data_IF_232126988432
#
_entry.id   IF_232126988432
#
_cell.length_a   1.000
_cell.length_b   1.000
_cell.length_c   1.000
_cell.angle_alpha   90.00
_cell.angle_beta   90.00
_cell.angle_gamma   90.00
#
_symmetry.space_group_name_H-M   'P 1'
#
loop_
_entity.id
_entity.type
_entity.pdbx_description
1 polymer ?
#
# COMPACT_ATOMS: atom_id res chain seq x y z
N UNK A 1 70.72 24.52 26.85
CA UNK A 1 71.34 23.09 26.80
C UNK A 1 70.63 22.52 25.58
N UNK A 2 71.69 22.35 24.20
CA UNK A 2 71.23 21.27 23.04
C UNK A 2 70.32 20.29 23.90
N UNK A 3 69.77 20.33 22.22
CA UNK A 3 69.25 19.00 22.09
C UNK A 3 68.28 18.72 21.23
N UNK A 4 68.81 17.69 20.14
CA UNK A 4 68.97 17.50 18.52
C UNK A 4 67.70 16.95 18.15
N UNK A 5 67.17 16.67 16.79
CA UNK A 5 66.04 16.58 16.17
C UNK A 5 65.47 15.08 16.25
N UNK A 6 64.45 14.41 15.79
CA UNK A 6 63.54 13.58 15.67
C UNK A 6 62.74 13.46 15.07
N UNK A 7 63.15 13.38 13.54
CA UNK A 7 62.28 12.29 12.22
C UNK A 7 60.53 12.40 12.63
N UNK A 8 60.29 12.85 11.37
CA UNK A 8 59.38 12.60 9.91
C UNK A 8 59.22 11.06 9.94
N UNK A 9 57.81 10.65 9.93
CA UNK A 9 57.17 10.07 9.22
C UNK A 9 56.01 10.37 7.98
N UNK A 10 55.87 9.97 6.85
CA UNK A 10 55.48 10.43 5.86
C UNK A 10 54.03 10.02 5.91
N UNK A 11 52.43 11.32 5.15
CA UNK A 11 51.42 10.65 5.05
C UNK A 11 49.90 11.42 5.50
N UNK A 12 50.38 12.78 5.56
CA UNK A 12 49.57 13.47 5.49
C UNK A 12 49.57 14.30 4.63
N UNK A 13 48.41 14.14 3.88
CA UNK A 13 48.28 15.11 2.58
C UNK A 13 47.38 16.14 3.47
N UNK A 14 47.20 17.47 4.00
CA UNK A 14 46.76 18.46 4.41
C UNK A 14 45.31 18.77 3.09
N UNK A 15 44.59 19.19 4.56
CA UNK A 15 42.94 19.90 3.99
C UNK A 15 43.15 21.06 3.94
N UNK A 16 42.69 21.69 2.93
CA UNK A 16 42.34 22.65 2.05
C UNK A 16 40.75 23.07 2.76
N UNK A 17 41.00 24.04 3.77
CA UNK A 17 40.09 25.18 3.96
C UNK A 17 40.43 25.86 2.48
N UNK A 18 39.24 26.45 1.93
CA UNK A 18 38.01 27.35 2.48
C UNK A 18 36.99 27.52 1.07
N UNK A 19 36.08 27.70 1.07
CA UNK A 19 34.73 28.29 0.00
C UNK A 19 33.58 28.42 0.84
N UNK A 20 33.13 29.17 1.33
CA UNK A 20 31.96 28.96 2.03
C UNK A 20 30.92 28.37 1.29
N UNK A 21 29.92 27.51 1.31
CA UNK A 21 28.64 27.69 1.46
C UNK A 21 28.00 26.04 2.04
N UNK A 22 26.82 26.29 3.04
CA UNK A 22 26.09 25.34 3.77
C UNK A 22 25.11 24.64 3.12
N UNK A 23 25.28 23.28 2.26
CA UNK A 23 23.87 23.17 1.60
C UNK A 23 22.93 22.59 2.12
N UNK A 24 22.40 23.64 1.80
CA UNK A 24 20.31 23.65 2.17
C UNK A 24 20.09 22.38 1.74
N UNK A 25 19.35 21.23 2.59
CA UNK A 25 19.08 20.40 2.08
C UNK A 25 17.70 20.38 0.88
N UNK A 26 17.90 20.29 -0.56
CA UNK A 26 16.94 20.81 -1.55
C UNK A 26 15.72 19.46 -1.46
N UNK A 27 14.96 20.16 -1.24
CA UNK A 27 13.52 19.16 -1.34
C UNK A 27 13.16 18.95 -2.39
N UNK A 28 13.59 18.54 -3.33
CA UNK A 28 13.24 18.47 -4.57
C UNK A 28 13.89 17.58 -5.82
N UNK A 29 14.17 16.21 -5.89
CA UNK A 29 14.12 15.47 -7.25
C UNK A 29 13.17 13.94 -7.14
N UNK A 30 12.70 13.66 -7.08
CA UNK A 30 12.37 12.35 -7.74
C UNK A 30 13.01 11.75 -8.81
N UNK A 31 13.27 10.47 -7.95
CA UNK A 31 14.22 9.68 -9.30
C UNK A 31 13.76 7.92 -8.80
N UNK A 32 12.60 7.46 -9.83
CA UNK A 32 12.39 6.19 -9.90
C UNK A 32 13.14 5.25 -9.97
N UNK A 33 13.57 3.92 -9.64
CA UNK A 33 14.23 3.04 -10.69
C UNK A 33 13.23 1.35 -10.10
N UNK A 34 12.18 1.32 -11.34
CA UNK A 34 12.69 0.03 -12.17
C UNK A 34 13.18 -1.43 -11.41
N UNK A 35 11.99 -1.76 -11.58
CA UNK A 35 12.23 -3.62 -11.56
C UNK A 35 14.04 -3.99 -12.28
N UNK A 36 14.78 -4.63 -11.56
CA UNK A 36 15.99 -5.80 -12.11
C UNK A 36 15.86 -6.79 -11.45
N UNK A 37 16.07 -8.14 -11.43
CA UNK A 37 16.66 -9.46 -11.53
C UNK A 37 17.70 -9.10 -11.06
N UNK A 38 18.52 -9.86 -9.94
CA UNK A 38 19.56 -9.29 -9.71
C UNK A 38 20.64 -10.12 -10.78
N UNK A 39 21.69 -8.94 -11.37
CA UNK A 39 23.07 -9.38 -11.17
C UNK A 39 23.98 -8.35 -10.97
N UNK A 40 24.39 -8.07 -10.13
CA UNK A 40 25.13 -7.20 -9.76
C UNK A 40 24.76 -6.47 -8.14
N UNK A 41 24.72 -7.09 -6.70
CA UNK A 41 25.35 -7.06 -5.85
C UNK A 41 24.76 -5.41 -5.41
N UNK A 42 23.75 -5.64 -5.57
CA UNK A 42 22.96 -4.02 -4.75
C UNK A 42 21.39 -4.85 -3.67
N UNK A 43 21.81 -5.06 -2.70
CA UNK A 43 20.79 -5.97 -1.57
C UNK A 43 19.77 -4.54 -1.38
N UNK A 44 18.73 -4.30 -2.41
CA UNK A 44 17.57 -3.45 -2.08
C UNK A 44 16.79 -4.39 -0.62
N UNK A 45 16.49 -3.62 0.05
CA UNK A 45 15.80 -4.01 1.09
C UNK A 45 14.47 -3.63 1.15
N UNK A 46 13.65 -3.81 0.63
CA UNK A 46 11.87 -3.44 0.04
C UNK A 46 11.16 -3.77 1.93
N UNK A 47 11.13 -2.43 2.63
CA UNK A 47 10.18 -3.10 3.98
C UNK A 47 8.64 -2.98 4.12
N UNK A 48 7.97 -3.12 2.48
CA UNK A 48 6.87 -2.92 2.05
C UNK A 48 6.03 -4.43 2.76
N UNK A 49 5.23 -3.94 3.61
CA UNK A 49 4.30 -4.91 4.66
C UNK A 49 3.89 -5.93 3.63
N UNK A 50 4.17 -7.08 3.98
CA UNK A 50 3.39 -8.40 3.21
C UNK A 50 1.85 -8.24 2.95
N UNK A 51 1.12 -8.50 2.27
CA UNK A 51 -0.24 -8.66 1.20
C UNK A 51 -0.95 -9.35 2.67
N UNK A 52 0.30 -10.36 3.35
CA UNK A 52 -0.50 -10.87 4.88
C UNK A 52 -1.00 -9.96 6.02
N UNK A 53 0.52 -8.79 6.23
CA UNK A 53 -0.06 -7.74 7.14
C UNK A 53 -0.81 -6.70 6.65
N UNK A 54 -1.11 -6.48 5.35
CA UNK A 54 -2.09 -5.59 4.95
C UNK A 54 -3.47 -6.40 5.44
N UNK A 55 -3.74 -7.63 5.26
CA UNK A 55 -5.04 -7.87 5.24
C UNK A 55 -5.17 -8.25 6.63
N UNK A 56 -4.32 -8.89 7.66
CA UNK A 56 -4.60 -8.40 9.02
C UNK A 56 -5.02 -7.29 9.81
N UNK A 57 -4.70 -6.28 8.90
CA UNK A 57 -4.61 -5.15 9.49
C UNK A 57 -6.26 -4.31 9.02
N UNK A 58 -6.74 -4.67 7.73
CA UNK A 58 -8.13 -4.41 7.68
C UNK A 58 -8.84 -5.40 7.98
N UNK A 59 -8.66 -6.98 8.70
CA UNK A 59 -9.39 -7.66 9.32
C UNK A 59 -9.78 -7.28 10.57
N UNK A 60 -8.61 -6.41 11.52
CA UNK A 60 -8.08 -5.95 12.37
C UNK A 60 -9.24 -4.72 12.79
N UNK A 61 -9.51 -4.13 11.72
CA UNK A 61 -10.39 -2.90 11.53
C UNK A 61 -11.73 -3.18 11.47
N UNK A 62 -11.83 -4.22 10.57
CA UNK A 62 -13.18 -4.82 10.43
C UNK A 62 -13.96 -5.37 11.69
N UNK A 63 -12.75 -5.58 12.80
CA UNK A 63 -13.34 -6.45 13.86
C UNK A 63 -13.70 -5.19 14.65
N UNK A 64 -12.92 -4.20 14.70
CA UNK A 64 -12.74 -3.25 15.84
C UNK A 64 -14.37 -2.33 15.83
N UNK A 65 -14.86 -2.26 13.97
CA UNK A 65 -16.13 -2.11 13.97
C UNK A 65 -17.13 -2.75 14.16
N UNK A 66 -17.02 -3.75 14.80
CA UNK A 66 -18.00 -5.60 14.30
C UNK A 66 -18.58 -5.30 13.15
N UNK A 67 -18.16 -5.60 12.41
CA UNK A 67 -18.16 -5.89 10.83
C UNK A 67 -18.09 -7.67 10.60
N UNK A 68 -18.85 -7.89 10.23
CA UNK A 68 -18.63 -9.67 10.38
C UNK A 68 -19.03 -10.07 8.57
N UNK A 69 -19.85 -9.28 7.81
CA UNK A 69 -19.72 -9.50 6.55
C UNK A 69 -19.03 -8.26 5.22
N UNK A 70 -18.42 -8.85 4.58
CA UNK A 70 -17.84 -7.83 3.86
C UNK A 70 -17.95 -8.61 2.35
N UNK A 71 -17.20 -8.08 1.21
CA UNK A 71 -17.23 -8.42 -0.06
C UNK A 71 -15.68 -7.52 -0.30
N UNK A 72 -14.61 -8.60 -0.91
CA UNK A 72 -13.65 -8.58 -1.61
C UNK A 72 -13.91 -7.87 -3.04
N UNK A 73 -13.22 -6.65 -3.49
CA UNK A 73 -13.30 -6.40 -4.81
C UNK A 73 -11.34 -6.11 -5.44
N UNK A 74 -11.24 -6.87 -6.23
CA UNK A 74 -10.03 -6.54 -6.84
C UNK A 74 -9.87 -6.15 -8.04
N UNK A 75 -8.86 -4.93 -8.28
CA UNK A 75 -8.51 -5.08 -9.77
C UNK A 75 -7.77 -6.11 -10.71
N UNK A 76 -6.68 -6.08 -11.58
CA UNK A 76 -6.01 -6.85 -11.94
C UNK A 76 -4.68 -6.18 -11.65
N UNK A 77 -4.63 -5.33 -10.77
CA UNK A 77 -3.47 -4.94 -10.33
C UNK A 77 -2.61 -6.36 -9.56
N UNK A 78 -1.13 -6.29 -9.91
CA UNK A 78 -0.07 -7.47 -9.40
C UNK A 78 -0.91 -7.51 -7.96
N UNK A 79 -0.59 -9.27 -7.46
CA UNK A 79 -0.36 -8.82 -6.27
C UNK A 79 -1.66 -9.01 -5.66
N UNK A 80 -2.69 -8.99 -6.48
CA UNK A 80 -4.44 -9.56 -5.99
C UNK A 80 -4.74 -10.87 -5.80
N UNK A 81 -3.90 -11.90 -6.45
CA UNK A 81 -4.23 -13.43 -6.11
C UNK A 81 -3.75 -13.44 -4.76
N UNK A 82 -2.42 -13.32 -4.16
CA UNK A 82 -1.98 -13.09 -3.07
C UNK A 82 -2.64 -12.38 -1.99
N UNK A 83 -3.18 -11.12 -2.27
CA UNK A 83 -4.27 -10.24 -1.42
C UNK A 83 -5.55 -10.89 -0.93
N UNK A 84 -6.40 -11.47 -1.92
CA UNK A 84 -7.73 -12.80 -1.80
C UNK A 84 -6.85 -13.86 -1.02
N UNK A 85 -5.91 -14.07 -1.02
CA UNK A 85 -5.89 -15.70 -1.19
C UNK A 85 -5.41 -15.05 0.84
N UNK A 86 -4.46 -14.05 1.63
CA UNK A 86 -3.95 -13.57 2.44
C UNK A 86 -5.15 -13.03 3.17
N UNK A 87 -6.15 -12.55 2.88
CA UNK A 87 -7.44 -12.43 3.46
C UNK A 87 -8.10 -13.44 3.70
N UNK A 88 -8.50 -14.72 3.13
CA UNK A 88 -9.05 -15.43 3.58
C UNK A 88 -8.59 -16.44 4.39
N UNK A 89 -7.23 -16.52 4.30
CA UNK A 89 -6.26 -17.18 5.47
C UNK A 89 -6.37 -16.24 7.00
N UNK A 90 -6.33 -15.01 6.67
CA UNK A 90 -6.41 -14.32 7.83
C UNK A 90 -7.27 -14.34 8.25
N UNK A 91 -8.27 -14.30 7.55
CA UNK A 91 -9.95 -14.65 8.35
C UNK A 91 -10.27 -16.15 8.76
N UNK A 92 -10.15 -16.97 8.19
CA UNK A 92 -9.97 -18.29 9.09
C UNK A 92 -8.65 -18.59 10.21
N UNK A 93 -8.04 -17.86 9.87
CA UNK A 93 -7.01 -17.46 11.48
C UNK A 93 -8.17 -16.93 12.44
N UNK A 94 -8.63 -16.12 12.19
CA UNK A 94 -9.40 -15.56 13.54
C UNK A 94 -10.36 -16.01 14.01
N UNK A 95 -11.28 -17.17 12.88
CA UNK A 95 -11.91 -18.10 13.40
C UNK A 95 -11.87 -19.19 14.05
N UNK A 96 -10.19 -19.70 13.65
CA UNK A 96 -9.42 -21.26 14.43
C UNK A 96 -9.68 -20.21 15.97
N UNK A 97 -9.23 -19.57 16.05
CA UNK A 97 -8.39 -19.14 17.59
C UNK A 97 -9.85 -18.72 18.28
N UNK A 98 -11.24 -18.48 17.26
CA UNK A 98 -12.20 -18.15 18.40
C UNK A 98 -12.04 -16.62 18.47
N UNK A 99 -11.76 -15.70 17.80
CA UNK A 99 -11.70 -14.43 18.12
C UNK A 99 -12.73 -13.87 17.35
N UNK A 100 -12.35 -13.92 16.13
CA UNK A 100 -13.84 -13.52 15.22
C UNK A 100 -14.34 -14.26 14.39
N UNK A 101 -15.50 -13.82 13.69
CA UNK A 101 -15.95 -15.48 12.60
C UNK A 101 -16.42 -14.05 11.74
N UNK A 102 -15.36 -13.99 10.65
CA UNK A 102 -15.74 -13.03 9.15
C UNK A 102 -16.82 -14.37 8.43
N UNK A 103 -17.71 -13.36 7.57
CA UNK A 103 -18.10 -14.09 6.63
C UNK A 103 -17.68 -13.39 5.29
N UNK A 104 -17.02 -13.95 3.90
CA UNK A 104 -17.16 -12.92 2.91
C UNK A 104 -18.12 -13.48 2.16
N UNK A 105 -18.54 -12.24 1.53
CA UNK A 105 -19.59 -12.93 0.79
C UNK A 105 -19.36 -12.90 -0.63
N UNK A 106 -18.44 -12.53 -1.00
CA UNK A 106 -18.41 -12.57 -2.62
C UNK A 106 -16.82 -11.78 -3.22
N UNK A 107 -16.30 -11.78 -4.15
CA UNK A 107 -14.74 -12.13 -4.37
C UNK A 107 -15.29 -11.38 -5.92
N UNK A 108 -15.14 -10.36 -6.07
CA UNK A 108 -15.33 -9.90 -7.65
C UNK A 108 -13.61 -9.20 -8.36
N UNK A 109 -13.96 -9.46 -8.70
CA UNK A 109 -12.45 -9.33 -10.17
C UNK A 109 -12.93 -8.27 -11.20
N UNK A 110 -12.25 -7.18 -11.10
CA UNK A 110 -12.85 -5.95 -12.10
C UNK A 110 -12.01 -5.51 -13.02
N UNK A 111 -12.26 -5.58 -13.86
CA UNK A 111 -12.03 -5.75 -15.35
C UNK A 111 -11.67 -3.79 -15.73
N UNK A 112 -11.23 -3.20 -16.60
CA UNK A 112 -11.10 -1.70 -16.90
C UNK A 112 -12.50 -1.00 -17.06
N UNK A 113 -13.26 -2.34 -17.35
CA UNK A 113 -14.85 -1.22 -17.60
C UNK A 113 -15.81 -1.70 -16.78
N UNK A 114 -15.01 -2.06 -15.80
CA UNK A 114 -16.18 -2.20 -14.25
C UNK A 114 -16.90 -3.02 -14.67
N UNK A 115 -17.30 -4.00 -16.17
CA UNK A 115 -18.61 -4.64 -16.07
C UNK A 115 -19.19 -5.52 -15.07
N UNK A 116 -18.25 -5.73 -13.94
CA UNK A 116 -18.17 -7.16 -13.23
C UNK A 116 -19.36 -6.62 -11.88
N UNK A 117 -19.12 -5.24 -11.74
CA UNK A 117 -19.11 -4.67 -10.14
C UNK A 117 -21.10 -4.90 -10.12
N UNK A 118 -21.64 -5.50 -10.88
CA UNK A 118 -22.79 -5.18 -11.01
C UNK A 118 -23.54 -6.62 -10.26
N UNK A 119 -22.62 -7.30 -10.26
CA UNK A 119 -22.38 -8.85 -9.37
C UNK A 119 -22.68 -8.01 -7.49
N UNK A 120 -22.83 -7.30 -7.20
CA UNK A 120 -22.71 -6.80 -5.59
C UNK A 120 -23.71 -6.21 -5.36
N UNK A 121 -24.28 -5.91 -6.34
CA UNK A 121 -25.88 -5.08 -6.11
C UNK A 121 -26.47 -5.89 -5.31
N UNK A 122 -26.50 -7.45 -5.82
CA UNK A 122 -27.38 -8.42 -5.18
C UNK A 122 -27.30 -8.89 -3.62
N UNK A 123 -25.84 -8.66 -3.32
CA UNK A 123 -25.19 -8.82 -2.10
C UNK A 123 -25.85 -8.45 -1.45
N UNK A 124 -25.80 -8.78 0.57
CA UNK A 124 -25.68 -8.12 1.37
C UNK A 124 -24.82 -7.53 1.92
N UNK A 125 -23.86 -7.18 1.16
CA UNK A 125 -22.46 -6.76 1.48
C UNK A 125 -22.28 -5.14 1.78
N UNK A 126 -22.53 -4.74 3.06
CA UNK A 126 -21.85 -3.07 2.95
C UNK A 126 -20.96 -3.14 3.18
N UNK A 127 -20.30 -3.76 3.49
CA UNK A 127 -18.33 -3.34 3.70
C UNK A 127 -18.06 -4.10 2.58
N UNK A 128 -16.84 -3.43 1.77
CA UNK A 128 -16.31 -3.16 0.39
C UNK A 128 -14.59 -3.19 0.51
N UNK A 129 -14.02 -4.55 0.21
CA UNK A 129 -12.79 -4.23 0.36
C UNK A 129 -11.98 -4.05 -0.79
N UNK A 130 -10.99 -3.10 -0.96
CA UNK A 130 -10.90 -2.57 -2.58
C UNK A 130 -9.32 -2.80 -2.60
N UNK A 131 -8.94 -3.63 -3.31
CA UNK A 131 -7.35 -3.59 -3.55
C UNK A 131 -7.24 -3.57 -5.35
N UNK A 132 -6.62 -2.52 -5.46
CA UNK A 132 -6.14 -2.09 -6.94
C UNK A 132 -5.25 -0.80 -6.78
N UNK A 133 -4.54 -0.08 -8.15
CA UNK A 133 -4.08 0.84 -8.09
C UNK A 133 -5.07 1.81 -7.92
N UNK A 134 -4.13 3.29 -7.91
CA UNK A 134 -4.81 4.33 -7.17
C UNK A 134 -5.53 4.79 -8.86
N UNK A 135 -4.85 5.25 -10.06
CA UNK A 135 -5.60 4.80 -11.22
C UNK A 135 -7.31 3.86 -11.00
N UNK A 136 -6.61 2.89 -11.19
CA UNK A 136 -8.02 1.82 -11.23
C UNK A 136 -9.20 1.84 -10.06
N UNK A 137 -8.30 2.30 -9.15
CA UNK A 137 -9.43 2.65 -8.09
C UNK A 137 -10.55 4.06 -8.44
N UNK A 138 -10.27 4.58 -8.88
CA UNK A 138 -10.47 5.82 -9.67
C UNK A 138 -11.88 5.97 -10.89
N UNK A 139 -11.43 5.02 -11.39
CA UNK A 139 -12.62 4.26 -12.49
C UNK A 139 -13.77 3.14 -11.74
N UNK A 140 -13.31 2.05 -10.96
CA UNK A 140 -14.05 1.38 -10.08
C UNK A 140 -14.48 2.22 -9.48
N UNK A 141 -14.69 3.16 -8.72
CA UNK A 141 -15.50 4.37 -7.55
C UNK A 141 -16.12 4.95 -8.34
N UNK A 142 -15.65 5.58 -9.48
CA UNK A 142 -16.50 6.50 -10.49
C UNK A 142 -18.16 5.51 -11.22
N UNK A 143 -17.52 3.95 -11.32
CA UNK A 143 -18.57 3.71 -12.39
C UNK A 143 -19.70 3.08 -11.20
N UNK A 144 -19.27 2.20 -9.72
CA UNK A 144 -19.41 2.36 -8.71
C UNK A 144 -20.57 3.55 -7.94
N UNK A 145 -20.45 4.71 -8.16
CA UNK A 145 -21.33 5.70 -7.98
C UNK A 145 -22.50 5.83 -8.92
N UNK A 146 -22.28 5.76 -10.22
CA UNK A 146 -23.20 5.63 -11.03
C UNK A 146 -23.87 4.37 -10.84
N UNK A 147 -23.63 3.08 -10.03
CA UNK A 147 -24.34 2.12 -10.10
C UNK A 147 -25.13 2.27 -8.51
N UNK A 148 -24.73 3.48 -7.85
CA UNK A 148 -25.13 3.82 -6.43
C UNK A 148 -24.67 2.66 -5.08
N UNK A 149 -23.49 2.12 -5.68
CA UNK A 149 -22.66 1.19 -4.72
C UNK A 149 -22.03 2.02 -3.75
N UNK A 150 -21.85 4.15 -3.89
CA UNK A 150 -21.01 4.33 -2.82
C UNK A 150 -21.86 5.29 -2.24
N UNK A 151 -23.31 5.12 -1.91
CA UNK A 151 -23.79 5.49 -1.52
C UNK A 151 -24.24 5.54 0.35
N UNK A 152 -24.63 6.00 0.87
CA UNK A 152 -24.83 6.00 2.09
C UNK A 152 -24.83 4.94 3.31
N UNK A 153 -25.19 3.65 2.43
CA UNK A 153 -25.69 1.95 2.75
C UNK A 153 -24.17 1.34 2.66
N UNK A 154 -23.20 2.28 1.62
CA UNK A 154 -21.73 1.15 1.80
C UNK A 154 -20.83 1.67 2.31
N UNK A 155 -19.76 0.87 2.54
CA UNK A 155 -17.98 1.43 3.07
C UNK A 155 -16.97 1.06 1.93
N UNK A 156 -16.33 1.86 1.36
CA UNK A 156 -15.01 1.44 1.04
C UNK A 156 -14.01 1.37 1.40
N UNK A 157 -13.42 0.70 2.10
CA UNK A 157 -11.62 0.05 2.34
C UNK A 157 -10.87 -0.16 1.01
N UNK A 158 -10.15 1.19 1.57
CA UNK A 158 -9.70 0.67 0.32
C UNK A 158 -7.78 0.48 0.15
N UNK A 159 -7.11 -0.77 0.11
CA UNK A 159 -5.65 -0.47 -0.29
C UNK A 159 -5.28 -0.36 -1.03
N UNK A 160 -4.44 0.59 -0.73
CA UNK A 160 -3.28 1.33 -2.12
C UNK A 160 -2.35 0.28 -2.65
N UNK A 161 -2.17 -0.33 -3.86
CA UNK A 161 -1.20 -1.52 -3.94
C UNK A 161 -0.11 -0.76 -5.47
N UNK A 162 0.63 0.17 -4.53
CA UNK A 162 1.55 1.36 -5.86
C UNK A 162 2.36 1.52 -4.75
N UNK A 163 3.59 1.52 -4.58
CA UNK A 163 4.35 2.82 -3.85
C UNK A 163 4.63 3.97 -4.29
N UNK A 164 4.22 5.08 -3.92
CA UNK A 164 3.74 6.00 -4.86
C UNK A 164 2.99 7.08 -3.64
N UNK A 165 3.35 8.25 -2.99
CA UNK A 165 3.04 8.86 -2.73
C UNK A 165 2.32 10.16 -3.30
N UNK A 166 0.59 10.44 -3.36
CA UNK A 166 0.57 11.54 -3.92
C UNK A 166 -0.78 12.06 -2.87
N UNK A 167 -0.65 12.90 -1.82
CA UNK A 167 -1.23 13.62 -0.58
C UNK A 167 -2.86 14.46 -1.12
N UNK A 168 -3.28 14.07 -2.47
CA UNK A 168 -4.59 14.67 -2.49
C UNK A 168 -5.67 13.55 -2.68
N UNK A 169 -6.88 12.93 -2.16
CA UNK A 169 -7.81 12.38 -2.38
C UNK A 169 -8.43 12.82 -3.18
N UNK A 170 -8.60 12.08 -4.47
CA UNK A 170 -9.48 12.47 -5.35
C UNK A 170 -11.27 12.73 -5.48
N UNK A 171 -12.17 13.00 -6.05
CA UNK A 171 -13.34 13.49 -5.60
C UNK A 171 -14.23 12.37 -5.91
N UNK A 172 -13.66 11.34 -6.82
CA UNK A 172 -14.54 10.34 -7.17
C UNK A 172 -14.47 9.18 -6.20
N UNK A 173 -13.87 9.45 -4.70
CA UNK A 173 -13.87 9.06 -3.12
C UNK A 173 -14.84 9.02 -2.80
N UNK A 174 -15.66 8.13 -2.27
CA UNK A 174 -17.26 8.41 -1.41
C UNK A 174 -16.55 9.12 0.17
N UNK A 175 -17.30 9.87 0.46
CA UNK A 175 -17.37 10.02 2.04
C UNK A 175 -17.54 8.99 3.14
N UNK A 176 -16.56 8.48 3.78
CA UNK A 176 -16.50 7.53 4.69
C UNK A 176 -15.41 6.73 4.24
N UNK A 177 -14.44 6.70 3.63
CA UNK A 177 -13.30 6.02 2.99
C UNK A 177 -12.97 5.66 4.28
N UNK A 178 -11.86 4.81 4.53
CA UNK A 178 -11.07 4.44 5.46
C UNK A 178 -10.10 3.66 4.58
#
# INVERSE_FOLDING_TARGET
MRGEIGRFWPGRTRVYEDSGELPTPDYSANNTPLHTKSAGNNLVIQLAPSASHQANAMLSLLKRYSWKQFSIVTSTVAGYREFIQAVSEAAYKFESHNIYRFKILGTVQVNNNASNLGSLLGTEARILLLYSTREEARSILKTAGQMGLTGDKYVWIVTQSVIGSTTESPPEFPVGML
#
